data_IF_133376513913
#
_entry.id   IF_133376513913
#
_cell.length_a   1.000
_cell.length_b   1.000
_cell.length_c   1.000
_cell.angle_alpha   90.00
_cell.angle_beta   90.00
_cell.angle_gamma   90.00
#
_symmetry.space_group_name_H-M   'P 1'
#
loop_
_entity.id
_entity.type
_entity.pdbx_description
1 polymer ?
#
# COMPACT_ATOMS: atom_id res chain seq x y z
N UNK A 1 17.63 8.35 -10.73
CA UNK A 1 15.64 8.36 -11.55
C UNK A 1 14.62 8.40 -10.98
N UNK A 2 13.90 8.78 -11.43
CA UNK A 2 13.17 8.89 -10.55
C UNK A 2 11.93 7.76 -10.22
N UNK A 3 11.38 7.77 -8.98
CA UNK A 3 10.67 6.96 -8.74
C UNK A 3 9.22 7.12 -8.92
N UNK A 4 8.46 6.08 -9.05
CA UNK A 4 6.99 5.67 -9.74
C UNK A 4 6.25 6.58 -9.12
N UNK A 5 6.18 6.90 -7.85
CA UNK A 5 5.56 7.54 -7.14
C UNK A 5 5.93 9.49 -6.66
N UNK A 6 7.54 9.57 -7.64
CA UNK A 6 7.71 10.15 -7.85
C UNK A 6 7.35 11.56 -8.78
N UNK A 7 7.47 10.51 -9.51
CA UNK A 7 6.14 10.49 -11.33
C UNK A 7 5.04 11.42 -10.91
N UNK A 8 4.27 10.72 -10.16
CA UNK A 8 2.49 10.99 -9.53
C UNK A 8 2.87 12.45 -9.34
N UNK A 9 4.08 12.68 -8.16
CA UNK A 9 4.07 14.15 -7.41
C UNK A 9 4.13 15.32 -8.43
N UNK A 10 4.46 15.22 -9.45
CA UNK A 10 5.58 15.92 -10.40
C UNK A 10 4.07 16.06 -11.27
N UNK A 11 3.12 15.44 -11.68
CA UNK A 11 1.82 15.77 -11.68
C UNK A 11 0.98 16.16 -11.24
N UNK A 12 1.09 16.20 -9.86
CA UNK A 12 0.59 17.02 -8.68
C UNK A 12 0.94 18.68 -8.91
N UNK A 13 2.25 18.71 -8.99
CA UNK A 13 2.37 20.27 -8.99
C UNK A 13 2.12 20.82 -10.48
N UNK A 14 1.74 19.73 -11.33
CA UNK A 14 1.16 20.83 -12.72
C UNK A 14 -0.14 20.92 -12.74
N UNK A 15 -0.75 19.68 -12.21
CA UNK A 15 -2.36 19.68 -12.21
C UNK A 15 -2.98 19.54 -11.39
N UNK A 16 -3.11 19.96 -9.90
CA UNK A 16 -2.90 20.00 -8.95
C UNK A 16 -5.26 20.04 -8.80
N UNK A 17 -5.76 20.55 -9.78
CA UNK A 17 -6.66 20.56 -9.40
C UNK A 17 -7.24 19.61 -10.46
N UNK A 18 -6.92 19.18 -11.68
CA UNK A 18 -7.45 17.78 -12.41
C UNK A 18 -7.80 16.49 -11.56
N UNK A 19 -9.02 16.09 -12.33
CA UNK A 19 -9.38 14.62 -11.66
C UNK A 19 -8.33 13.61 -11.91
N UNK A 20 -7.99 13.10 -10.76
CA UNK A 20 -7.15 12.17 -11.06
C UNK A 20 -7.15 11.00 -10.74
N UNK A 21 -8.38 10.61 -10.29
CA UNK A 21 -9.07 8.92 -9.97
C UNK A 21 -10.85 9.22 -9.65
N UNK A 22 -11.54 8.15 -10.76
CA UNK A 22 -12.94 8.70 -10.05
C UNK A 22 -13.61 6.88 -10.25
N UNK A 23 -13.90 6.72 -9.41
CA UNK A 23 -14.88 5.57 -9.40
C UNK A 23 -16.34 5.92 -8.88
N UNK A 24 -17.15 5.17 -9.55
CA UNK A 24 -19.07 5.22 -9.80
C UNK A 24 -18.70 7.23 -9.72
N UNK A 25 -19.28 7.52 -8.87
CA UNK A 25 -19.64 9.31 -8.56
C UNK A 25 -18.78 10.06 -7.46
N UNK A 26 -17.82 8.79 -7.10
CA UNK A 26 -16.45 9.65 -6.50
C UNK A 26 -15.20 10.04 -7.12
N UNK A 27 -15.21 11.25 -7.06
CA UNK A 27 -13.31 11.48 -7.48
C UNK A 27 -13.00 12.34 -6.74
N UNK A 28 -11.63 11.94 -6.96
CA UNK A 28 -10.51 12.96 -6.37
C UNK A 28 -9.89 13.99 -7.11
N UNK A 29 -8.88 15.01 -6.92
CA UNK A 29 -8.15 15.81 -7.97
C UNK A 29 -7.19 15.01 -7.68
N UNK A 30 -6.06 15.48 -8.38
CA UNK A 30 -4.47 15.13 -8.03
C UNK A 30 -3.27 15.53 -6.71
N UNK A 31 -4.51 16.77 -6.04
CA UNK A 31 -4.15 17.07 -4.77
C UNK A 31 -4.69 16.31 -4.01
N UNK A 32 -5.89 16.00 -3.98
CA UNK A 32 -6.93 15.58 -2.63
C UNK A 32 -6.08 14.24 -2.62
N UNK A 33 -5.89 13.25 -3.86
CA UNK A 33 -5.32 12.11 -3.78
C UNK A 33 -4.14 12.14 -3.23
N UNK A 34 -3.37 12.84 -3.31
CA UNK A 34 -1.34 13.15 -2.78
C UNK A 34 -1.70 13.51 -1.48
N UNK A 35 -2.64 14.66 -0.99
CA UNK A 35 -2.47 14.52 0.33
C UNK A 35 -3.24 13.48 1.34
N UNK A 36 -4.18 12.86 0.60
CA UNK A 36 -5.08 11.38 0.98
C UNK A 36 -3.82 10.29 1.33
N UNK A 37 -2.91 10.46 0.43
CA UNK A 37 -1.78 9.20 -0.05
C UNK A 37 -0.40 9.62 0.94
N UNK A 38 -0.38 11.00 1.12
CA UNK A 38 0.81 11.34 1.98
C UNK A 38 0.77 11.03 3.44
N UNK A 39 -0.71 10.96 3.94
CA UNK A 39 -1.16 10.97 5.27
C UNK A 39 -1.22 9.15 5.42
N UNK A 40 -1.75 8.06 4.61
CA UNK A 40 -1.46 7.22 5.05
C UNK A 40 0.23 6.49 4.75
N UNK A 41 0.99 7.91 3.96
CA UNK A 41 2.15 7.40 3.95
C UNK A 41 3.06 7.93 5.69
N UNK A 42 2.59 8.52 5.71
CA UNK A 42 2.74 8.77 7.26
C UNK A 42 2.55 7.73 8.75
N UNK A 43 1.15 7.76 8.33
CA UNK A 43 0.69 6.44 9.30
C UNK A 43 1.47 5.25 9.13
N UNK A 44 2.01 4.74 7.63
CA UNK A 44 2.45 3.48 8.01
C UNK A 44 4.07 3.64 8.22
N UNK A 45 4.58 4.70 8.04
CA UNK A 45 6.26 5.21 8.10
C UNK A 45 6.47 5.01 9.91
N UNK A 46 5.25 5.48 10.67
CA UNK A 46 4.97 5.64 12.41
C UNK A 46 4.99 4.44 12.88
N UNK A 47 4.62 3.06 11.85
CA UNK A 47 4.34 2.02 12.53
C UNK A 47 5.41 1.16 13.07
N UNK A 48 5.51 0.68 14.11
CA UNK A 48 7.12 0.16 14.85
C UNK A 48 6.83 -1.91 15.06
N UNK A 49 7.75 -2.28 15.14
CA UNK A 49 7.41 -3.43 15.51
C UNK A 49 8.23 -3.86 17.15
N UNK A 50 7.95 -4.80 17.82
CA UNK A 50 8.25 -5.12 19.81
C UNK A 50 9.39 -4.27 20.23
N UNK A 51 10.40 -4.49 19.04
CA UNK A 51 12.10 -3.76 19.29
C UNK A 51 11.91 -2.11 18.91
N UNK A 52 10.94 -1.41 18.52
CA UNK A 52 10.44 0.03 18.48
C UNK A 52 11.38 -0.22 17.40
N UNK A 53 11.00 -0.42 16.19
CA UNK A 53 11.76 -0.46 14.95
C UNK A 53 10.49 -0.91 13.77
N UNK A 54 11.02 0.09 12.93
CA UNK A 54 10.00 0.57 11.79
C UNK A 54 9.32 -0.85 10.89
N UNK A 55 8.70 -1.17 11.00
CA UNK A 55 8.02 -1.70 10.24
C UNK A 55 8.22 -1.59 8.51
N UNK A 56 8.25 -1.11 7.61
CA UNK A 56 8.63 -0.57 6.85
C UNK A 56 10.11 0.21 6.55
N UNK A 57 10.86 -0.80 5.62
CA UNK A 57 11.91 -0.31 5.35
C UNK A 57 12.15 -0.82 3.91
N UNK A 58 13.48 -0.30 3.29
CA UNK A 58 13.47 -0.32 1.72
C UNK A 58 13.13 -2.00 1.98
N UNK A 59 12.37 -1.99 0.64
CA UNK A 59 12.02 -3.84 0.51
C UNK A 59 10.98 -3.96 1.35
N UNK A 60 10.29 -3.71 2.18
CA UNK A 60 9.03 -4.31 3.25
C UNK A 60 8.03 -4.38 2.22
N UNK A 61 7.44 -5.62 2.05
CA UNK A 61 6.16 -5.60 1.63
C UNK A 61 5.19 -5.18 2.13
N UNK A 62 4.06 -4.73 2.44
CA UNK A 62 3.03 -4.32 2.69
C UNK A 62 1.30 -5.03 1.46
N UNK A 63 0.94 -5.60 2.01
CA UNK A 63 -0.34 -6.26 1.92
C UNK A 63 -1.19 -5.96 1.49
N UNK A 64 -2.00 -5.45 0.47
CA UNK A 64 -3.17 -4.82 -0.08
C UNK A 64 -4.07 -5.90 -0.21
N UNK A 65 -5.29 -5.99 0.30
CA UNK A 65 -6.63 -6.64 -0.24
C UNK A 65 -7.50 -5.90 -0.17
N UNK A 66 -7.85 -5.53 -1.11
CA UNK A 66 -9.07 -4.19 -0.86
C UNK A 66 -9.74 -4.91 -2.34
N UNK A 67 -11.33 -4.16 -2.58
CA UNK A 67 -12.51 -3.99 -3.67
C UNK A 67 -11.47 -2.53 -4.47
N UNK A 68 -12.24 -2.95 -5.94
CA UNK A 68 -11.65 -1.80 -6.37
C UNK A 68 -12.83 -0.20 -5.65
N UNK A 69 -12.04 0.58 -5.69
CA UNK A 69 -12.43 1.85 -4.82
C UNK A 69 -11.11 2.92 -5.23
N UNK A 70 -11.97 4.05 -4.85
CA UNK A 70 -10.94 5.08 -4.65
C UNK A 70 -9.69 5.00 -3.58
N UNK A 71 -10.22 3.85 -2.81
CA UNK A 71 -9.07 3.74 -1.66
C UNK A 71 -8.18 2.71 -1.96
N UNK A 72 -8.24 1.94 -2.81
CA UNK A 72 -6.91 1.04 -4.04
C UNK A 72 -6.07 1.71 -4.28
N UNK A 73 -6.31 2.85 -4.95
CA UNK A 73 -5.55 4.04 -5.57
C UNK A 73 -4.34 4.76 -4.27
N UNK A 74 -5.11 4.96 -3.58
CA UNK A 74 -5.00 5.70 -2.08
C UNK A 74 -3.91 4.82 -1.50
N UNK A 75 -4.19 3.49 -1.21
CA UNK A 75 -3.51 2.21 -0.60
C UNK A 75 -1.91 2.37 -1.40
N UNK A 76 -2.14 2.02 -2.88
CA UNK A 76 -0.96 1.81 -3.48
C UNK A 76 0.02 2.95 -3.72
N UNK A 77 -0.36 4.18 -3.64
CA UNK A 77 0.54 5.28 -3.49
C UNK A 77 1.27 5.72 -2.10
N UNK A 78 0.24 5.11 -1.03
CA UNK A 78 1.06 5.71 0.14
C UNK A 78 1.97 4.49 0.67
N UNK A 79 1.79 3.73 0.12
CA UNK A 79 3.21 2.25 0.48
C UNK A 79 4.36 2.53 -0.72
N UNK A 80 3.76 3.76 -1.91
CA UNK A 80 5.14 3.70 -2.50
C UNK A 80 6.11 4.70 -1.70
N UNK A 81 4.80 5.75 -1.71
CA UNK A 81 5.68 7.17 -0.89
C UNK A 81 6.19 6.87 0.93
N UNK A 82 5.72 5.79 1.55
CA UNK A 82 6.32 5.39 2.50
C UNK A 82 7.43 5.12 2.87
N UNK A 83 7.49 4.39 1.30
CA UNK A 83 8.95 2.97 1.11
C UNK A 83 9.26 1.96 1.08
N UNK A 84 8.09 1.36 1.07
CA UNK A 84 7.41 0.11 1.14
C UNK A 84 7.35 -0.36 -0.22
N UNK A 85 6.77 -1.83 -0.51
CA UNK A 85 6.71 -2.67 -1.64
C UNK A 85 5.24 -2.72 -1.53
N UNK A 86 4.18 -3.16 -2.34
CA UNK A 86 2.85 -3.49 -1.95
C UNK A 86 2.80 -4.87 -2.80
N UNK A 87 1.82 -5.79 -2.44
CA UNK A 87 1.79 -6.83 -2.79
C UNK A 87 0.43 -7.31 -2.79
N UNK A 88 -0.50 -6.81 -3.96
CA UNK A 88 -1.93 -7.02 -4.20
C UNK A 88 -2.26 -8.78 -3.86
N UNK A 89 -3.99 -8.52 -3.07
CA UNK A 89 -4.19 -9.94 -2.64
C UNK A 89 -5.27 -10.33 -3.04
N UNK A 90 -6.37 -10.26 -3.89
CA UNK A 90 -7.47 -10.68 -4.63
C UNK A 90 -8.03 -10.83 -3.25
N UNK A 91 -9.76 -10.09 -2.78
CA UNK A 91 -10.27 -10.78 -1.54
C UNK A 91 -11.38 -11.94 -1.65
N UNK A 92 -11.28 -11.84 -2.86
CA UNK A 92 -11.83 -12.91 -3.73
C UNK A 92 -11.12 -14.49 -3.35
N UNK A 93 -9.58 -14.53 -3.37
CA UNK A 93 -9.10 -15.67 -3.24
C UNK A 93 -9.48 -16.54 -2.07
N UNK A 94 -9.09 -17.65 -2.06
CA UNK A 94 -10.02 -18.84 -1.21
C UNK A 94 -8.72 -18.55 0.09
N UNK A 95 -9.40 -18.67 1.06
CA UNK A 95 -8.33 -18.28 2.08
C UNK A 95 -6.81 -18.68 2.54
N UNK A 96 -6.99 -20.48 2.35
CA UNK A 96 -5.28 -21.29 2.06
C UNK A 96 -4.90 -20.05 1.06
N UNK A 97 -5.36 -19.44 0.15
CA UNK A 97 -4.30 -19.01 -0.74
C UNK A 97 -3.62 -17.41 -0.53
N UNK A 98 -5.09 -16.83 0.28
CA UNK A 98 -4.46 -15.29 0.82
C UNK A 98 -3.34 -15.29 2.24
N UNK A 99 -3.55 -16.98 3.04
CA UNK A 99 -2.68 -17.11 4.10
C UNK A 99 -1.39 -17.22 3.27
N UNK A 100 -1.25 -18.43 2.21
CA UNK A 100 0.14 -18.54 1.54
C UNK A 100 0.67 -17.45 1.11
N UNK A 101 -0.01 -16.32 0.36
CA UNK A 101 0.52 -15.29 0.10
C UNK A 101 1.18 -14.00 1.14
N UNK A 102 0.38 -14.27 1.83
CA UNK A 102 0.59 -13.58 3.62
C UNK A 102 2.15 -14.11 3.72
N UNK A 103 2.19 -15.35 4.38
CA UNK A 103 3.05 -15.59 5.00
C UNK A 103 4.74 -16.04 4.13
N UNK A 104 4.13 -16.31 2.62
CA UNK A 104 5.30 -16.27 1.94
C UNK A 104 5.91 -14.96 1.37
N UNK A 105 5.19 -13.57 1.15
CA UNK A 105 5.89 -12.52 1.12
C UNK A 105 6.57 -11.70 2.53
N UNK A 106 6.33 -12.61 4.08
CA UNK A 106 6.33 -12.30 4.94
C UNK A 106 6.03 -10.40 5.54
N UNK A 107 5.04 -10.15 4.55
CA UNK A 107 4.22 -8.95 4.78
C UNK A 107 3.53 -8.72 6.46
N UNK A 108 4.23 -7.52 6.83
CA UNK A 108 3.80 -7.70 8.70
C UNK A 108 2.55 -6.38 8.39
N UNK A 109 2.06 -6.02 7.36
CA UNK A 109 0.76 -4.77 7.24
C UNK A 109 0.28 -5.10 6.02
N UNK A 110 -1.51 -5.50 6.56
CA UNK A 110 -2.10 -5.65 5.26
C UNK A 110 -2.89 -4.40 5.74
N UNK A 111 -3.33 -3.90 4.75
CA UNK A 111 -4.21 -2.74 4.25
C UNK A 111 -5.64 -3.13 3.85
N UNK A 112 -6.84 -3.07 4.30
CA UNK A 112 -7.97 -3.22 3.50
C UNK A 112 -9.18 -2.36 4.10
N UNK A 113 -10.55 -2.86 3.54
CA UNK A 113 -11.60 -2.18 4.34
C UNK A 113 -12.48 -2.98 5.47
N UNK A 114 -13.02 -2.12 5.81
CA UNK A 114 -14.11 -2.32 6.84
C UNK A 114 -14.74 -3.48 6.92
N UNK A 115 -15.44 -3.98 5.18
CA UNK A 115 -16.39 -4.50 5.25
C UNK A 115 -15.36 -5.84 4.66
N UNK A 116 -14.56 -5.80 4.40
CA UNK A 116 -13.40 -7.03 4.05
C UNK A 116 -12.97 -8.12 5.41
N UNK A 117 -12.88 -6.89 6.44
CA UNK A 117 -11.53 -7.29 7.70
C UNK A 117 -12.44 -8.59 8.29
N UNK A 118 -13.43 -8.57 8.40
CA UNK A 118 -14.45 -9.90 8.98
C UNK A 118 -14.24 -11.01 8.02
N UNK A 119 -13.89 -11.32 6.69
CA UNK A 119 -13.99 -12.09 5.65
C UNK A 119 -12.42 -12.82 5.61
N UNK A 120 -11.43 -11.99 6.28
CA UNK A 120 -9.91 -12.49 6.26
C UNK A 120 -9.61 -13.37 7.08
N UNK A 121 -8.82 -14.74 6.91
CA UNK A 121 -8.44 -16.00 7.30
C UNK A 121 -8.27 -15.16 8.42
N UNK A 122 -8.66 -15.78 9.86
CA UNK A 122 -8.17 -15.51 11.43
C UNK A 122 -6.68 -15.65 11.17
N UNK A 123 -5.89 -16.18 10.51
CA UNK A 123 -4.43 -16.41 11.04
C UNK A 123 -4.05 -14.95 10.23
N UNK A 124 -4.66 -14.50 9.50
CA UNK A 124 -4.14 -13.04 8.85
C UNK A 124 -4.19 -12.18 9.91
N UNK A 125 -4.91 -12.01 10.43
CA UNK A 125 -5.30 -11.11 11.89
C UNK A 125 -4.24 -10.56 12.53
N UNK A 126 -3.22 -11.70 12.33
CA UNK A 126 -1.96 -11.02 13.16
C UNK A 126 -0.85 -10.25 12.26
N UNK A 127 -1.12 -9.76 11.54
CA UNK A 127 -0.39 -8.83 10.65
C UNK A 127 -1.38 -7.06 11.53
N UNK A 128 -0.58 -6.21 11.18
CA UNK A 128 -0.79 -5.21 11.63
C UNK A 128 -2.07 -4.33 10.69
N UNK A 129 -3.25 -4.52 10.89
CA UNK A 129 -4.06 -3.99 9.87
C UNK A 129 -4.27 -2.44 10.10
N UNK A 130 -4.23 -1.94 8.66
CA UNK A 130 -4.68 -0.43 8.31
C UNK A 130 -5.91 -0.80 7.70
N UNK A 131 -6.93 0.32 7.98
CA UNK A 131 -8.02 -0.05 7.09
C UNK A 131 -8.40 1.51 6.66
N UNK A 132 -8.24 1.63 5.36
CA UNK A 132 -8.07 2.05 3.89
C UNK A 132 -9.35 3.06 3.68
N UNK A 133 -10.65 2.67 4.58
CA UNK A 133 -12.16 3.59 4.95
C UNK A 133 -11.70 3.92 6.44
N UNK A 134 -11.34 4.11 7.14
CA UNK A 134 -11.50 4.48 8.27
C UNK A 134 -10.84 5.86 8.39
N UNK A 135 -11.07 7.16 8.75
CA UNK A 135 -10.99 8.23 8.95
C UNK A 135 -9.81 8.51 9.80
N UNK A 136 -10.04 7.40 11.11
CA UNK A 136 -8.82 7.56 12.10
C UNK A 136 -7.50 7.17 11.67
N UNK A 137 -7.44 6.43 10.40
CA UNK A 137 -6.21 6.07 9.85
C UNK A 137 -5.05 7.34 8.86
N UNK A 138 -5.86 8.02 8.74
CA UNK A 138 -5.70 9.34 8.22
C UNK A 138 -5.57 10.40 9.30
N UNK A 139 -6.14 10.84 10.51
CA UNK A 139 -6.16 11.81 11.42
C UNK A 139 -5.51 12.22 11.94
N UNK A 140 -4.83 13.34 11.84
CA UNK A 140 -3.47 13.83 12.93
C UNK A 140 -2.15 13.41 11.61
N UNK A 141 -2.41 12.76 10.51
CA UNK A 141 -1.06 13.12 9.67
C UNK A 141 -0.59 13.67 8.78
N UNK A 142 0.32 14.02 8.61
CA UNK A 142 1.02 15.03 7.94
C UNK A 142 0.57 14.84 6.42
N UNK A 143 0.41 15.95 5.41
CA UNK A 143 -0.04 16.00 4.27
C UNK A 143 1.27 16.02 3.33
N UNK A 144 2.32 16.36 3.78
CA UNK A 144 3.80 16.67 3.10
C UNK A 144 4.04 15.01 2.30
N UNK A 145 4.84 15.39 1.30
CA UNK A 145 5.44 14.43 0.65
C UNK A 145 6.48 13.56 2.01
N UNK A 146 6.96 12.22 1.92
CA UNK A 146 7.78 11.72 2.52
C UNK A 146 9.13 11.94 1.16
N UNK A 147 10.36 12.45 1.65
CA UNK A 147 11.48 12.43 0.53
C UNK A 147 12.14 11.13 0.94
N UNK A 148 13.29 10.83 -0.61
CA UNK A 148 13.77 10.06 -0.33
C UNK A 148 14.96 10.11 0.93
N UNK A 149 15.23 11.14 1.90
CA UNK A 149 15.85 10.94 2.53
C UNK A 149 15.88 10.38 4.06
N UNK A 150 13.68 10.44 4.34
CA UNK A 150 13.01 9.59 4.80
C UNK A 150 12.92 8.19 4.88
N UNK A 151 12.82 7.85 3.31
CA UNK A 151 12.42 6.04 3.54
C UNK A 151 14.27 5.27 2.92
N UNK A 152 15.18 6.36 2.46
CA UNK A 152 15.98 5.65 1.86
C UNK A 152 15.83 4.65 0.91
N UNK A 153 14.70 4.87 -0.23
CA UNK A 153 15.06 3.86 -1.19
C UNK A 153 15.62 4.48 -2.07
N UNK A 154 15.42 3.64 -3.54
CA UNK A 154 15.91 3.99 -5.15
C UNK A 154 15.34 3.29 -5.67
N UNK A 155 15.84 3.82 -7.08
CA UNK A 155 14.88 2.77 -8.18
C UNK A 155 15.32 1.56 -8.16
N UNK A 156 16.36 0.95 -7.29
CA UNK A 156 16.98 -0.61 -7.31
C UNK A 156 15.97 -1.13 -6.38
N UNK A 157 15.01 -0.57 -5.29
CA UNK A 157 14.25 -0.94 -4.38
C UNK A 157 13.16 -1.70 -5.41
N UNK A 158 12.00 -2.10 -4.49
CA UNK A 158 10.78 -2.94 -4.73
C UNK A 158 9.93 -1.52 -4.77
N UNK A 159 9.05 -1.67 -5.64
CA UNK A 159 7.52 -0.98 -5.99
C UNK A 159 6.13 -2.34 -5.63
N UNK A 160 6.70 -3.40 -5.98
CA UNK A 160 5.44 -4.11 -6.10
C UNK A 160 5.93 -5.37 -6.25
N UNK A 161 5.25 -6.34 -5.85
CA UNK A 161 5.25 -8.23 -5.96
C UNK A 161 3.85 -9.01 -6.87
N UNK A 162 4.04 -9.13 -7.81
CA UNK A 162 2.53 -9.94 -8.20
C UNK A 162 2.67 -11.11 -8.00
N UNK A 163 1.73 -11.65 -7.80
CA UNK A 163 1.97 -13.43 -7.37
C UNK A 163 1.47 -14.25 -8.68
N UNK A 164 1.90 -14.78 -9.30
CA UNK A 164 1.16 -15.81 -10.62
C UNK A 164 1.56 -16.75 -9.94
N UNK A 165 0.39 -17.88 -10.91
CA UNK A 165 0.14 -18.92 -10.92
C UNK A 165 1.49 -19.75 -11.49
N UNK A 166 2.06 -20.46 -10.51
CA UNK A 166 3.12 -21.87 -11.04
C UNK A 166 2.78 -22.66 -11.93
N UNK A 167 3.59 -23.28 -12.74
CA UNK A 167 3.51 -25.04 -13.14
C UNK A 167 3.16 -25.68 -11.64
N UNK A 168 4.16 -25.54 -10.84
CA UNK A 168 3.97 -26.15 -9.59
C UNK A 168 2.86 -26.22 -8.50
N UNK A 169 1.40 -25.42 -9.07
CA UNK A 169 0.61 -25.18 -8.04
C UNK A 169 0.02 -24.50 -7.22
N UNK A 170 1.65 -24.01 -6.62
CA UNK A 170 1.75 -22.92 -6.00
C UNK A 170 1.74 -21.32 -6.06
N UNK A 171 1.33 -20.15 -5.83
CA UNK A 171 1.51 -19.11 -6.57
C UNK A 171 3.19 -18.50 -6.38
N UNK A 172 3.39 -17.94 -7.26
CA UNK A 172 5.07 -17.43 -6.82
C UNK A 172 5.19 -15.70 -7.29
N UNK A 173 6.10 -14.85 -6.50
CA UNK A 173 5.59 -14.01 -6.18
C UNK A 173 6.74 -13.24 -7.53
N UNK A 174 6.80 -12.28 -8.38
CA UNK A 174 7.46 -11.86 -8.87
C UNK A 174 7.89 -10.12 -8.65
N UNK A 175 8.76 -10.22 -8.47
CA UNK A 175 9.38 -8.43 -7.69
C UNK A 175 9.45 -7.93 -9.13
N UNK A 176 8.73 -6.54 -8.97
CA UNK A 176 9.19 -5.61 -9.60
C UNK A 176 9.82 -4.36 -8.80
N UNK A 177 10.82 -4.01 -9.34
CA UNK A 177 11.32 -2.44 -9.05
C UNK A 177 11.15 -1.21 -9.41
N UNK A 178 11.30 0.11 -8.62
CA UNK A 178 10.72 1.08 -9.15
C UNK A 178 11.02 1.46 -10.73
#
# INVERSE_FOLDING_TARGET
QALIHELFEQQVEKTPDAVAVQYEDERLTYAGLNAKANQLAHRLRSLIDEDVQPLLRPDALVAISVERSLEMVVGLLGVLKAGGAYVPVDPEYPAERIEYMLEDSQARVLLTQKALRERLPASVQEAEMVLLDDDETYAGQLQTNPGRQDTGITSRNLAYVIYTSGSTGNPKGVMVEH
#
